data_IF_233659365457
#
_entry.id   IF_233659365457
#
_cell.length_a   1.000
_cell.length_b   1.000
_cell.length_c   1.000
_cell.angle_alpha   90.00
_cell.angle_beta   90.00
_cell.angle_gamma   90.00
#
_symmetry.space_group_name_H-M   'P 1'
#
loop_
_entity.id
_entity.type
_entity.pdbx_description
1 polymer ?
#
# COMPACT_ATOMS: atom_id res chain seq x y z
N UNK A 1 4.16 7.75 -41.87
CA UNK A 1 4.95 7.54 -40.66
C UNK A 1 4.71 6.26 -40.49
N UNK A 2 6.00 5.33 -40.10
CA UNK A 2 5.42 4.36 -39.19
C UNK A 2 4.99 4.40 -38.19
N UNK A 3 3.77 3.61 -38.14
CA UNK A 3 2.35 3.41 -37.11
C UNK A 3 3.14 3.18 -35.14
N UNK A 4 4.24 2.60 -35.45
CA UNK A 4 4.98 2.32 -33.98
C UNK A 4 5.33 3.48 -33.65
N UNK A 5 6.07 4.34 -34.52
CA UNK A 5 7.23 5.74 -34.06
C UNK A 5 5.68 6.72 -33.54
N UNK A 6 4.14 6.51 -34.08
CA UNK A 6 3.39 7.76 -33.71
C UNK A 6 2.76 7.62 -32.69
N UNK A 7 2.78 5.68 -32.45
CA UNK A 7 2.04 4.99 -30.90
C UNK A 7 3.16 5.97 -29.96
N UNK A 8 4.67 5.29 -30.12
CA UNK A 8 5.78 5.76 -29.03
C UNK A 8 5.76 7.95 -28.65
N UNK A 9 5.05 8.48 -29.86
CA UNK A 9 5.28 10.03 -29.77
C UNK A 9 3.95 10.06 -29.26
N UNK A 10 3.33 9.81 -29.47
CA UNK A 10 1.67 9.78 -29.01
C UNK A 10 1.89 9.32 -26.84
N UNK A 11 2.08 7.95 -26.86
CA UNK A 11 2.63 7.96 -25.32
C UNK A 11 3.41 8.96 -24.63
N UNK A 12 4.28 9.24 -25.13
CA UNK A 12 5.35 10.22 -24.84
C UNK A 12 4.96 11.42 -24.22
N UNK A 13 3.99 12.19 -25.06
CA UNK A 13 3.47 13.51 -25.37
C UNK A 13 2.52 13.55 -24.86
N UNK A 14 1.17 12.78 -24.22
CA UNK A 14 -0.13 12.53 -23.77
C UNK A 14 0.54 11.75 -22.20
N UNK A 15 1.32 10.99 -21.72
CA UNK A 15 1.13 9.97 -20.65
C UNK A 15 2.74 10.17 -19.66
N UNK A 16 2.35 10.40 -18.67
CA UNK A 16 3.80 10.02 -17.62
C UNK A 16 3.76 8.34 -17.73
N UNK A 17 4.91 7.60 -17.30
CA UNK A 17 4.96 6.39 -17.09
C UNK A 17 5.35 6.42 -15.36
N UNK A 18 4.46 5.41 -14.97
CA UNK A 18 4.95 5.54 -13.42
C UNK A 18 5.17 3.77 -13.47
N UNK A 19 6.32 3.34 -12.82
CA UNK A 19 7.38 2.40 -12.24
C UNK A 19 7.07 2.03 -10.67
N UNK A 20 6.25 1.26 -10.55
CA UNK A 20 6.09 0.49 -9.52
C UNK A 20 6.65 -0.97 -8.96
N UNK A 21 7.48 -0.91 -7.72
CA UNK A 21 8.16 -2.00 -7.10
C UNK A 21 7.10 -2.47 -6.72
N UNK A 22 6.96 -4.22 -6.58
CA UNK A 22 6.45 -5.13 -6.18
C UNK A 22 6.73 -6.01 -5.59
N UNK A 23 6.98 -7.01 -4.10
CA UNK A 23 6.96 -7.95 -3.81
C UNK A 23 7.15 -9.55 -4.96
N UNK A 24 8.29 -10.01 -5.03
CA UNK A 24 8.58 -10.90 -5.71
C UNK A 24 6.59 -11.85 -5.82
N UNK A 25 6.11 -12.28 -7.08
CA UNK A 25 5.52 -13.21 -6.94
C UNK A 25 3.55 -12.43 -7.06
N UNK A 26 4.10 -10.75 -6.44
CA UNK A 26 2.44 -10.44 -6.47
C UNK A 26 1.81 -9.89 -7.44
N UNK A 27 2.87 -9.73 -8.73
CA UNK A 27 2.39 -9.01 -10.27
C UNK A 27 1.57 -10.38 -10.81
N UNK A 28 2.29 -11.42 -10.44
CA UNK A 28 1.30 -12.45 -10.72
C UNK A 28 -0.37 -12.86 -10.59
N UNK A 29 -0.15 -12.20 -8.89
CA UNK A 29 -1.42 -12.47 -8.77
C UNK A 29 -2.19 -11.80 -8.88
N UNK A 30 -1.53 -10.13 -8.80
CA UNK A 30 -2.52 -8.68 -9.60
C UNK A 30 -3.12 -9.05 -10.69
N UNK A 31 -2.35 -9.61 -12.01
CA UNK A 31 -2.74 -10.01 -12.97
C UNK A 31 -3.70 -10.57 -13.01
N UNK A 32 -3.52 -12.20 -12.35
CA UNK A 32 -4.72 -12.91 -11.97
C UNK A 32 -6.11 -12.79 -11.86
N UNK A 33 -5.76 -11.69 -10.58
CA UNK A 33 -7.14 -10.99 -10.50
C UNK A 33 -7.99 -10.43 -11.30
N UNK A 34 -6.83 -9.18 -11.91
CA UNK A 34 -7.44 -8.52 -13.19
C UNK A 34 -8.37 -8.93 -14.19
N UNK A 35 -7.42 -10.28 -14.81
CA UNK A 35 -8.09 -11.09 -15.66
C UNK A 35 -9.49 -11.74 -15.15
N UNK A 36 -9.70 -12.12 -13.94
CA UNK A 36 -10.89 -12.37 -13.18
C UNK A 36 -11.53 -11.55 -13.34
N UNK A 37 -11.46 -10.33 -14.13
CA UNK A 37 -12.47 -9.12 -13.52
C UNK A 37 -12.43 -8.61 -14.85
N UNK A 38 -12.31 -9.13 -15.73
CA UNK A 38 -12.23 -8.81 -17.19
C UNK A 38 -11.35 -7.50 -18.19
N UNK A 39 -10.50 -6.89 -16.74
CA UNK A 39 -9.53 -5.56 -17.23
C UNK A 39 -8.26 -5.65 -16.87
N UNK A 40 -7.49 -4.43 -17.72
CA UNK A 40 -6.27 -4.74 -17.48
C UNK A 40 -4.99 -4.02 -16.30
N UNK A 41 -4.33 -4.37 -15.71
CA UNK A 41 -3.20 -3.64 -14.51
C UNK A 41 -3.34 -2.31 -14.70
N UNK A 42 -2.94 -2.02 -15.98
CA UNK A 42 -2.72 -0.19 -16.00
C UNK A 42 -4.65 0.35 -15.79
N UNK A 43 -5.46 -0.22 -16.24
CA UNK A 43 -6.53 -0.06 -15.94
C UNK A 43 -7.29 -0.29 -14.49
N UNK A 44 -7.18 -1.28 -13.57
CA UNK A 44 -7.20 -0.81 -12.24
C UNK A 44 -6.45 0.12 -11.46
N UNK A 45 -5.26 -0.17 -11.97
CA UNK A 45 -4.19 0.95 -10.94
C UNK A 45 -4.43 2.47 -11.33
N UNK A 46 -4.92 2.51 -12.64
CA UNK A 46 -5.55 4.24 -13.25
C UNK A 46 -6.73 4.32 -12.29
N UNK A 47 -7.83 3.79 -11.96
CA UNK A 47 -9.04 3.71 -11.57
C UNK A 47 -8.70 4.02 -10.15
N UNK A 48 -7.90 2.96 -9.35
CA UNK A 48 -7.31 3.58 -7.58
C UNK A 48 -6.34 5.18 -7.82
N UNK A 49 -5.67 5.34 -8.93
CA UNK A 49 -5.02 7.09 -8.59
C UNK A 49 -6.17 8.01 -8.91
N UNK A 50 -7.16 7.83 -10.11
CA UNK A 50 -8.09 8.48 -10.20
C UNK A 50 -8.89 8.82 -8.98
N UNK A 51 -9.71 7.63 -8.25
CA UNK A 51 -10.73 7.54 -7.15
C UNK A 51 -9.66 8.98 -6.12
N UNK A 52 -8.61 8.47 -5.73
CA UNK A 52 -8.11 9.11 -4.73
C UNK A 52 -7.77 10.70 -5.38
N UNK A 53 -7.21 11.30 -6.55
CA UNK A 53 -7.03 12.44 -7.03
C UNK A 53 -7.99 13.10 -7.40
N UNK A 54 -9.42 12.18 -7.34
CA UNK A 54 -11.29 13.53 -7.35
C UNK A 54 -11.28 13.75 -6.18
N UNK A 55 -10.91 12.93 -5.35
CA UNK A 55 -11.40 13.41 -3.80
C UNK A 55 -10.73 14.33 -3.08
N UNK A 56 -9.20 14.29 -3.31
CA UNK A 56 -7.76 14.82 -3.14
C UNK A 56 -7.84 14.66 -1.41
N UNK A 57 -8.07 13.27 -1.10
CA UNK A 57 -8.50 12.49 0.05
C UNK A 57 -8.04 10.93 -0.53
N UNK A 58 -6.33 10.21 -0.45
CA UNK A 58 -6.74 9.20 -0.66
C UNK A 58 -7.63 8.08 0.51
N UNK A 59 -7.73 7.27 -0.03
CA UNK A 59 -8.23 5.99 0.70
C UNK A 59 -8.08 5.43 1.57
N UNK A 60 -6.32 5.12 1.47
CA UNK A 60 -5.68 5.12 3.04
C UNK A 60 -5.72 6.17 3.78
N UNK A 61 -6.17 7.19 4.05
CA UNK A 61 -6.00 8.24 4.68
C UNK A 61 -7.52 9.02 4.84
N UNK A 62 -8.50 8.51 4.51
CA UNK A 62 -9.91 9.55 4.48
C UNK A 62 -10.59 8.63 5.55
N UNK A 63 -9.81 7.35 6.22
CA UNK A 63 -10.75 6.49 7.21
C UNK A 63 -10.31 6.72 8.73
N UNK A 64 -8.75 7.32 8.58
CA UNK A 64 -7.71 7.99 9.89
C UNK A 64 -8.96 8.98 10.32
N UNK A 65 -9.06 9.12 11.64
CA UNK A 65 -8.77 10.38 12.34
C UNK A 65 -6.93 10.46 12.77
N UNK A 66 -6.76 11.11 12.06
CA UNK A 66 -5.10 11.65 12.23
C UNK A 66 -4.85 12.38 13.24
N UNK A 67 -5.48 12.20 14.21
CA UNK A 67 -5.54 12.85 15.69
C UNK A 67 -5.43 11.95 16.85
N UNK A 68 -6.13 10.78 16.75
CA UNK A 68 -6.21 9.38 17.97
C UNK A 68 -4.05 9.72 17.79
N UNK A 69 -3.16 9.54 18.90
CA UNK A 69 -2.42 8.86 20.16
C UNK A 69 -2.43 7.52 19.23
N UNK A 70 -1.41 7.06 19.58
CA UNK A 70 -0.44 5.25 18.97
C UNK A 70 -1.79 4.97 20.12
N UNK A 71 -2.92 3.93 20.07
CA UNK A 71 -3.27 3.23 20.93
C UNK A 71 -2.55 1.72 21.77
N UNK A 72 -1.90 1.96 22.31
CA UNK A 72 -0.98 1.09 23.22
C UNK A 72 -1.90 -0.45 23.60
N UNK A 73 -3.19 -0.18 23.88
CA UNK A 73 -4.32 -0.86 24.23
C UNK A 73 -4.08 -1.98 23.21
N UNK A 74 -4.16 -1.48 22.01
CA UNK A 74 -4.75 -2.10 20.66
C UNK A 74 -3.28 -3.00 20.21
N UNK A 75 -2.33 -2.34 20.50
CA UNK A 75 -1.16 -3.08 20.20
C UNK A 75 -0.78 -4.48 21.00
N UNK A 76 -1.50 -3.80 22.47
CA UNK A 76 -0.91 -4.84 23.58
C UNK A 76 -2.49 -6.13 22.93
N UNK A 77 -3.55 -6.19 22.46
CA UNK A 77 -4.47 -6.95 22.37
C UNK A 77 -3.91 -7.37 21.04
N UNK A 78 -3.21 -7.13 19.99
CA UNK A 78 -2.36 -7.83 18.91
C UNK A 78 -1.57 -8.65 19.42
N UNK A 79 -0.80 -8.68 20.27
CA UNK A 79 0.42 -8.56 21.23
C UNK A 79 1.32 -8.97 20.07
N UNK A 80 1.79 -7.13 19.96
CA UNK A 80 2.46 -6.78 19.22
C UNK A 80 4.02 -6.46 20.13
N UNK A 81 5.26 -7.07 20.30
CA UNK A 81 5.84 -7.12 21.41
C UNK A 81 6.58 -5.83 21.51
N UNK A 82 6.68 -4.98 22.87
CA UNK A 82 7.12 -3.95 23.20
C UNK A 82 8.34 -3.34 22.32
N UNK A 83 9.43 -4.36 22.28
CA UNK A 83 10.69 -3.80 21.05
C UNK A 83 10.59 -3.64 19.84
N UNK A 84 9.12 -3.56 19.51
CA UNK A 84 8.54 -3.13 17.88
C UNK A 84 7.63 -1.79 17.79
N UNK A 85 7.46 -1.56 19.34
CA UNK A 85 6.48 -0.46 19.62
C UNK A 85 6.86 0.89 19.36
N UNK A 86 8.74 1.12 18.92
CA UNK A 86 8.84 2.20 18.99
C UNK A 86 8.63 2.54 17.86
N UNK A 87 9.14 2.31 16.67
CA UNK A 87 8.73 2.29 15.39
C UNK A 87 7.58 2.93 14.47
N UNK A 88 6.40 2.31 15.45
CA UNK A 88 4.83 2.37 15.04
C UNK A 88 4.75 3.72 15.12
N UNK A 89 4.23 4.49 14.40
CA UNK A 89 3.58 5.79 14.10
C UNK A 89 2.00 5.71 14.33
N UNK A 90 1.59 4.85 13.72
CA UNK A 90 -0.54 4.66 13.59
C UNK A 90 -0.44 3.48 13.57
N UNK A 91 -1.40 3.07 14.09
CA UNK A 91 -1.98 1.67 14.13
C UNK A 91 -3.74 1.85 13.65
N UNK A 92 -4.26 1.02 13.04
CA UNK A 92 -6.09 1.25 12.71
C UNK A 92 -6.29 -0.24 12.52
N UNK A 93 -7.57 -0.96 12.98
CA UNK A 93 -8.16 -1.71 12.81
C UNK A 93 -10.03 -1.73 12.13
N UNK A 94 -10.18 -2.19 11.20
CA UNK A 94 -11.47 -2.56 10.56
C UNK A 94 -11.73 -3.71 10.14
N UNK A 95 -12.83 -3.76 10.43
CA UNK A 95 -13.41 -5.50 9.68
C UNK A 95 -13.89 -5.36 7.72
N UNK A 96 -13.87 -4.28 7.65
CA UNK A 96 -13.76 -4.21 6.51
C UNK A 96 -12.27 -4.09 5.22
N UNK A 97 -11.46 -3.32 5.95
CA UNK A 97 -9.96 -2.86 5.45
C UNK A 97 -9.03 -3.53 5.92
N UNK A 98 -9.12 -4.71 7.06
CA UNK A 98 -8.57 -4.86 7.78
C UNK A 98 -7.41 -4.32 8.56
N UNK A 99 -6.19 -5.04 8.98
CA UNK A 99 -4.82 -4.26 9.31
C UNK A 99 -4.41 -3.44 8.40
N UNK A 100 -4.13 -2.20 9.49
CA UNK A 100 -3.19 -0.85 9.35
C UNK A 100 -2.35 -0.27 10.07
N UNK A 101 -1.10 -0.37 9.42
CA UNK A 101 -0.45 0.15 10.85
C UNK A 101 1.02 0.95 9.61
N UNK A 102 1.29 2.34 10.05
CA UNK A 102 1.98 3.20 9.47
C UNK A 102 3.32 3.10 10.40
N UNK A 103 4.29 2.82 10.21
CA UNK A 103 5.87 3.14 10.40
C UNK A 103 6.30 4.42 10.52
N UNK A 104 7.09 5.30 11.92
CA UNK A 104 7.61 6.41 12.15
C UNK A 104 8.74 6.65 10.63
N UNK A 105 8.73 8.41 10.67
CA UNK A 105 10.03 8.35 9.45
C UNK A 105 11.66 7.14 9.78
N UNK A 106 11.87 7.22 8.44
CA UNK A 106 13.07 6.74 8.53
C UNK A 106 13.30 5.36 8.80
N UNK A 107 11.86 4.80 9.00
CA UNK A 107 11.61 3.45 8.96
C UNK A 107 10.76 2.85 8.34
N UNK A 108 11.03 1.46 7.77
CA UNK A 108 10.26 0.82 6.27
C UNK A 108 9.91 -0.89 7.21
N UNK A 109 9.63 -1.74 5.88
CA UNK A 109 9.52 -2.76 6.31
C UNK A 109 9.98 -3.33 5.18
N UNK A 110 10.47 -4.70 5.41
CA UNK A 110 11.25 -5.44 3.95
C UNK A 110 9.80 -6.07 3.24
N UNK A 111 8.79 -6.08 3.72
CA UNK A 111 8.18 -7.15 2.23
C UNK A 111 7.45 -6.07 1.29
N UNK A 112 7.33 -5.16 1.92
CA UNK A 112 6.64 -4.01 0.58
C UNK A 112 8.11 -2.81 0.25
N UNK A 113 8.73 -2.92 0.86
CA UNK A 113 10.31 -1.74 1.09
C UNK A 113 9.05 -0.32 1.17
N UNK A 114 8.31 -0.18 2.04
CA UNK A 114 7.39 0.69 2.48
C UNK A 114 7.14 1.18 3.89
N UNK A 115 6.86 2.22 4.17
CA UNK A 115 6.47 2.57 5.81
C UNK A 115 4.66 1.81 5.81
N UNK A 116 4.19 1.78 4.92
CA UNK A 116 3.09 1.17 5.34
C UNK A 116 2.87 -0.09 5.46
N UNK A 117 1.92 -0.53 5.93
CA UNK A 117 1.95 -2.39 6.47
C UNK A 117 0.28 -2.21 6.44
N UNK A 118 -0.15 -3.12 5.60
CA UNK A 118 -2.07 -2.95 5.73
C UNK A 118 -2.01 -4.79 4.88
N UNK A 119 -3.06 -5.02 5.93
CA UNK A 119 -2.65 -6.78 5.67
C UNK A 119 -4.00 -7.03 6.31
N UNK A 120 -4.99 -7.99 5.88
CA UNK A 120 -6.09 -8.81 6.54
C UNK A 120 -5.97 -9.70 7.61
N UNK A 121 -4.88 -9.90 7.79
CA UNK A 121 -4.40 -11.61 8.91
C UNK A 121 -3.41 -10.81 10.18
N UNK A 122 -3.38 -10.99 10.97
CA UNK A 122 -2.87 -10.43 12.27
C UNK A 122 -1.55 -11.42 12.18
N UNK A 123 -1.58 -12.38 11.45
CA UNK A 123 -0.05 -12.93 11.76
C UNK A 123 0.98 -12.63 10.61
N UNK A 124 0.37 -11.96 9.42
CA UNK A 124 0.87 -11.12 8.61
C UNK A 124 1.27 -9.75 8.50
N UNK A 125 0.46 -9.38 9.78
CA UNK A 125 0.67 -8.15 10.27
C UNK A 125 2.09 -7.99 11.60
N UNK A 126 1.88 -9.26 11.86
CA UNK A 126 2.92 -9.28 13.19
C UNK A 126 4.84 -10.03 11.88
N UNK A 127 4.28 -10.63 11.07
CA UNK A 127 5.65 -10.71 10.23
C UNK A 127 6.00 -9.21 9.63
N UNK A 128 5.01 -8.85 9.23
CA UNK A 128 5.84 -7.19 8.58
C UNK A 128 6.73 -6.44 9.57
N UNK A 129 6.23 -6.37 10.90
CA UNK A 129 6.41 -5.52 12.26
C UNK A 129 7.94 -6.51 12.44
N UNK A 130 8.18 -7.53 12.45
CA UNK A 130 9.40 -8.51 12.51
C UNK A 130 10.37 -7.64 11.62
N UNK A 131 10.08 -8.01 9.95
CA UNK A 131 10.58 -7.40 9.51
C UNK A 131 11.00 -6.10 8.87
N UNK A 132 10.65 -5.29 9.77
CA UNK A 132 10.56 -3.67 9.99
C UNK A 132 12.21 -3.06 10.58
N UNK A 133 12.65 -2.50 9.70
CA UNK A 133 13.77 -1.88 10.13
C UNK A 133 13.98 -0.14 9.89
N UNK A 134 15.15 0.07 10.33
CA UNK A 134 15.49 1.67 10.37
C UNK A 134 16.41 1.89 9.25
N UNK A 135 16.02 2.70 7.87
CA UNK A 135 16.49 3.05 6.71
C UNK A 135 18.05 3.71 7.24
#
# INVERSE_FOLDING_TARGET
>A
MNRSKYVDKHRKNNYDRLEILLPKGQKEILTFVCRNLDISVNEYIRTLITNDLDDNKSILFSKSDMNNELDTALLDKWQIPKKYRHMIEYAVYSKEDGYFLRLKDGYINDISNTKIIHVYRLDKLRMAINKSHKI
#
